data_IF_761970849345
#
_entry.id   IF_761970849345
#
_cell.length_a   1.000
_cell.length_b   1.000
_cell.length_c   1.000
_cell.angle_alpha   90.00
_cell.angle_beta   90.00
_cell.angle_gamma   90.00
#
_symmetry.space_group_name_H-M   'P 1'
#
loop_
_entity.id
_entity.type
_entity.pdbx_description
1 polymer ?
#
# COMPACT_ATOMS: atom_id res chain seq x y z
N UNK A 1 5.46 2.73 -3.11
CA UNK A 1 5.69 2.94 -4.66
C UNK A 1 5.41 3.99 -5.31
N UNK A 2 5.65 4.72 -6.28
CA UNK A 2 4.90 5.66 -7.34
C UNK A 2 3.17 5.70 -7.72
N UNK A 3 3.35 4.44 -7.85
CA UNK A 3 1.87 3.58 -7.92
C UNK A 3 1.43 3.72 -9.67
N UNK A 4 2.94 3.60 -10.48
CA UNK A 4 2.89 3.52 -11.63
C UNK A 4 3.63 1.91 -12.18
N UNK A 5 3.26 0.76 -10.95
CA UNK A 5 3.47 -0.64 -11.17
C UNK A 5 2.86 -1.21 -12.47
N UNK A 6 3.72 -2.11 -13.06
CA UNK A 6 2.79 -3.17 -14.18
C UNK A 6 2.09 -3.82 -13.33
N UNK A 7 1.05 -3.07 -13.59
CA UNK A 7 -0.29 -3.96 -12.72
C UNK A 7 -0.81 -4.53 -14.43
N UNK A 8 -0.83 -4.10 -15.24
CA UNK A 8 -1.78 -4.64 -16.80
C UNK A 8 -0.81 -4.84 -17.22
N UNK A 9 -0.76 -5.94 -17.92
CA UNK A 9 0.58 -6.57 -19.03
C UNK A 9 0.55 -5.36 -20.44
N UNK A 10 -0.85 -4.65 -20.32
CA UNK A 10 -0.74 -4.65 -21.69
C UNK A 10 -1.11 -2.59 -21.63
N UNK A 11 -1.01 -2.03 -20.27
CA UNK A 11 -0.91 -0.54 -20.06
C UNK A 11 0.23 0.17 -20.05
N UNK A 12 1.05 0.80 -21.04
CA UNK A 12 1.83 1.28 -21.21
C UNK A 12 1.59 3.20 -20.46
N UNK A 13 1.91 3.24 -19.41
CA UNK A 13 1.96 5.01 -18.25
C UNK A 13 3.23 5.23 -18.26
N UNK A 14 3.79 4.93 -18.72
CA UNK A 14 5.68 5.45 -18.34
C UNK A 14 5.50 6.87 -18.87
N UNK A 15 4.50 7.03 -19.66
CA UNK A 15 4.61 8.68 -20.22
C UNK A 15 3.39 9.40 -20.32
N UNK A 16 2.50 8.80 -19.28
CA UNK A 16 1.24 9.75 -19.07
C UNK A 16 1.21 10.41 -17.65
N UNK A 17 0.57 11.82 -18.16
CA UNK A 17 0.80 12.76 -17.16
C UNK A 17 -0.89 12.37 -16.41
N UNK A 18 -0.07 12.46 -14.75
CA UNK A 18 -1.64 12.27 -13.81
C UNK A 18 -1.04 12.02 -12.52
N UNK A 19 -1.96 11.72 -11.58
CA UNK A 19 -1.70 11.98 -10.19
C UNK A 19 -1.54 10.21 -10.04
N UNK A 20 -0.56 9.44 -9.78
CA UNK A 20 -0.58 8.17 -9.52
C UNK A 20 -0.02 7.82 -8.36
N UNK A 21 0.38 8.79 -7.19
CA UNK A 21 0.42 8.66 -6.53
C UNK A 21 -0.57 7.03 -5.10
N UNK A 22 0.28 6.29 -4.86
CA UNK A 22 -0.61 5.35 -4.07
C UNK A 22 -0.26 5.21 -2.57
N UNK A 23 -1.82 5.42 -1.66
CA UNK A 23 -1.67 5.30 -0.47
C UNK A 23 -2.14 4.29 0.03
N UNK A 24 -1.43 3.01 0.85
CA UNK A 24 -1.78 1.86 1.95
C UNK A 24 -1.17 2.40 3.11
N UNK A 25 -1.89 1.63 4.26
CA UNK A 25 -1.61 1.61 5.64
C UNK A 25 -0.51 0.64 5.48
N UNK A 26 0.29 0.69 6.70
CA UNK A 26 1.38 -0.37 6.84
C UNK A 26 1.24 -0.87 8.51
N UNK A 27 1.49 -2.09 9.12
CA UNK A 27 1.54 -2.18 10.50
C UNK A 27 2.58 -2.46 10.62
N UNK A 28 3.90 -1.36 11.16
CA UNK A 28 5.54 -2.21 11.19
C UNK A 28 5.06 -2.91 12.94
N UNK A 29 6.28 -3.67 12.93
CA UNK A 29 6.17 -4.61 14.10
C UNK A 29 7.94 -4.62 14.12
N UNK A 30 8.31 -3.92 15.31
CA UNK A 30 10.02 -3.74 15.32
C UNK A 30 10.29 -4.70 16.70
N UNK A 31 11.57 -5.04 16.62
CA UNK A 31 11.81 -6.31 17.13
C UNK A 31 12.59 -5.54 18.28
N UNK A 32 13.33 -6.58 19.19
CA UNK A 32 14.21 -6.33 20.01
C UNK A 32 15.79 -5.59 19.59
N UNK A 33 16.18 -5.79 18.90
CA UNK A 33 17.46 -5.46 18.59
C UNK A 33 17.04 -4.72 17.15
N UNK A 34 17.64 -3.48 17.00
CA UNK A 34 17.65 -2.82 15.66
C UNK A 34 18.03 -4.07 14.17
N UNK A 35 19.09 -4.37 14.14
CA UNK A 35 18.84 -5.35 12.96
C UNK A 35 18.14 -6.37 12.76
N UNK A 36 17.59 -6.93 14.11
CA UNK A 36 16.16 -8.03 13.76
C UNK A 36 14.97 -6.87 12.94
N UNK A 37 14.92 -5.60 13.42
CA UNK A 37 14.17 -4.51 13.58
C UNK A 37 14.11 -4.33 11.53
N UNK A 38 15.45 -3.92 11.78
CA UNK A 38 15.51 -3.42 9.94
C UNK A 38 15.19 -4.47 8.67
N UNK A 39 15.53 -5.76 9.15
CA UNK A 39 15.63 -6.87 8.29
C UNK A 39 14.00 -7.22 8.62
N UNK A 40 13.80 -7.39 9.78
CA UNK A 40 11.91 -7.79 9.87
C UNK A 40 11.24 -6.77 9.21
N UNK A 41 10.78 -5.55 9.62
CA UNK A 41 10.48 -4.40 8.59
C UNK A 41 10.81 -4.24 6.96
N UNK A 42 11.89 -4.78 6.44
CA UNK A 42 11.95 -4.76 5.32
C UNK A 42 11.06 -5.97 4.28
N UNK A 43 11.14 -6.87 5.53
CA UNK A 43 10.70 -8.05 4.83
C UNK A 43 9.12 -8.12 5.20
N UNK A 44 8.47 -7.08 6.32
CA UNK A 44 6.75 -6.83 5.59
C UNK A 44 6.56 -5.93 4.66
N UNK A 45 7.57 -5.11 4.12
CA UNK A 45 6.70 -3.85 3.24
C UNK A 45 7.42 -4.66 1.79
N UNK A 46 7.83 -5.76 1.70
CA UNK A 46 8.19 -6.26 0.77
C UNK A 46 6.95 -7.66 0.52
N UNK A 47 6.50 -7.99 1.47
CA UNK A 47 5.31 -8.82 1.67
C UNK A 47 4.10 -8.46 0.81
N UNK A 48 4.16 -6.94 0.62
CA UNK A 48 2.61 -6.02 0.53
C UNK A 48 2.28 -6.29 -1.31
N UNK A 49 1.29 -6.43 -1.66
CA UNK A 49 1.07 -7.43 -2.75
C UNK A 49 1.24 -6.04 -3.65
N UNK A 50 1.61 -5.97 -4.79
CA UNK A 50 1.17 -4.94 -5.76
C UNK A 50 1.33 -3.26 -5.31
N UNK A 51 2.36 -3.59 -4.47
CA UNK A 51 2.66 -2.10 -3.60
C UNK A 51 1.37 -1.21 -2.82
N UNK A 52 0.32 -2.08 -2.21
CA UNK A 52 -1.36 -1.86 -1.71
C UNK A 52 -1.83 -1.04 -2.90
N UNK A 53 -1.72 -1.44 -3.99
CA UNK A 53 -2.86 -0.45 -5.23
C UNK A 53 -4.28 -1.08 -4.68
N UNK A 54 -4.21 -2.20 -4.46
CA UNK A 54 -5.60 -3.04 -4.06
C UNK A 54 -6.34 -2.48 -2.75
N UNK A 55 -5.89 -2.27 -1.85
CA UNK A 55 -6.35 -0.71 -0.95
C UNK A 55 -6.95 0.18 -1.19
N UNK A 56 -6.18 1.14 -2.17
CA UNK A 56 -7.00 2.45 -2.57
C UNK A 56 -8.24 2.06 -3.20
N UNK A 57 -7.84 0.69 -4.09
CA UNK A 57 -8.98 0.44 -4.72
C UNK A 57 -10.73 0.08 -4.25
N UNK A 58 -10.10 -0.89 -2.77
CA UNK A 58 -11.17 -1.63 -2.28
C UNK A 58 -11.70 -0.17 -1.31
N UNK A 59 -10.96 1.06 -0.82
CA UNK A 59 -11.12 1.80 0.02
C UNK A 59 -12.49 3.06 -0.87
N UNK A 60 -11.64 3.15 -1.98
CA UNK A 60 -12.64 4.09 -2.58
C UNK A 60 -13.79 3.70 -3.90
N UNK A 61 -12.97 2.18 -4.58
CA UNK A 61 -14.03 2.13 -5.91
C UNK A 61 -15.17 0.29 -5.78
N UNK A 62 -14.59 0.19 -4.15
CA UNK A 62 -14.75 -1.61 -3.93
C UNK A 62 -16.38 -1.43 -3.32
N UNK A 63 -16.54 -2.90 -3.34
CA UNK A 63 -18.27 -2.73 -2.84
C UNK A 63 -18.53 -1.96 -1.10
N UNK A 64 -19.82 -1.49 -0.85
CA UNK A 64 -20.75 -0.94 0.03
C UNK A 64 -19.80 -1.35 1.31
N UNK A 65 -19.97 -3.16 1.39
CA UNK A 65 -19.40 -3.31 2.65
C UNK A 65 -17.96 -3.40 2.25
N UNK A 66 -17.00 -3.46 1.63
CA UNK A 66 -15.59 -3.71 1.84
C UNK A 66 -15.33 -1.58 1.80
N UNK A 67 -15.83 -1.14 1.27
CA UNK A 67 -15.74 0.36 2.14
C UNK A 67 -15.69 0.54 3.65
N UNK A 68 -16.67 0.12 3.79
CA UNK A 68 -17.62 0.32 5.29
C UNK A 68 -16.26 -0.58 6.33
N UNK A 69 -16.14 -1.45 5.55
CA UNK A 69 -15.03 -2.30 6.55
C UNK A 69 -13.69 -1.94 6.41
N UNK A 70 -12.96 -1.50 5.31
CA UNK A 70 -12.10 -0.61 5.38
C UNK A 70 -11.92 1.18 6.12
N UNK A 71 -13.43 2.26 6.18
CA UNK A 71 -13.85 3.11 7.21
C UNK A 71 -13.32 2.92 8.58
N UNK A 72 -13.78 1.75 8.95
CA UNK A 72 -13.82 1.18 10.64
C UNK A 72 -12.51 0.99 11.16
N UNK A 73 -11.21 0.67 10.07
CA UNK A 73 -10.23 0.78 10.44
C UNK A 73 -9.44 2.16 11.10
N UNK A 74 -8.52 1.71 12.28
CA UNK A 74 -7.84 2.79 12.16
C UNK A 74 -6.94 3.96 11.40
N UNK A 75 -7.01 5.13 11.35
CA UNK A 75 -6.06 5.49 10.69
C UNK A 75 -4.31 5.60 11.33
N UNK A 76 -3.56 5.26 10.58
CA UNK A 76 -2.25 5.83 9.90
C UNK A 76 -2.02 6.85 10.97
N UNK A 77 -0.97 6.57 12.23
CA UNK A 77 -0.55 7.98 12.81
C UNK A 77 1.04 8.84 12.21
N UNK A 78 1.29 8.03 11.17
CA UNK A 78 2.43 8.74 10.28
C UNK A 78 1.85 8.30 8.89
N UNK A 79 2.06 9.32 7.98
CA UNK A 79 2.02 9.27 6.46
C UNK A 79 3.17 9.72 5.65
N UNK A 80 4.14 9.15 5.23
CA UNK A 80 5.12 9.02 4.07
C UNK A 80 5.14 9.51 2.84
#
# INVERSE_FOLDING_TARGET
GHGREDLFDTLDITRTVGWFSNLYPVRLTPQATLADSLMTIKEQLRAVPDKGIGYGALRYLGSESARQTLQALPLGSIVF
#
